data_IF_810593268900
#
_entry.id   IF_810593268900
#
_cell.length_a   1.000
_cell.length_b   1.000
_cell.length_c   1.000
_cell.angle_alpha   90.00
_cell.angle_beta   90.00
_cell.angle_gamma   90.00
#
_symmetry.space_group_name_H-M   'P 1'
#
loop_
_entity.id
_entity.type
_entity.pdbx_description
1 polymer ?
#
# COMPACT_ATOMS: atom_id res chain seq x y z
N UNK A 1 26.25 -26.25 -1.95
CA UNK A 1 26.14 -25.74 -0.50
C UNK A 1 25.52 -24.80 -0.73
N UNK A 2 24.00 -25.26 -0.39
CA UNK A 2 22.69 -23.77 -1.16
C UNK A 2 22.85 -23.82 0.33
N UNK A 3 23.03 -22.32 1.01
CA UNK A 3 22.69 -21.52 2.20
C UNK A 3 21.38 -21.12 2.41
N UNK A 4 20.66 -22.11 3.10
CA UNK A 4 19.34 -21.74 3.82
C UNK A 4 18.99 -20.41 4.09
N UNK A 5 18.89 -19.58 3.59
CA UNK A 5 18.46 -18.17 4.40
C UNK A 5 16.78 -18.30 4.83
N UNK A 6 17.30 -19.12 6.07
CA UNK A 6 15.64 -19.16 6.62
C UNK A 6 14.74 -17.62 6.83
N UNK A 7 14.04 -16.93 5.80
CA UNK A 7 13.21 -15.80 6.11
C UNK A 7 12.69 -15.91 7.39
N UNK A 8 13.31 -15.25 8.94
CA UNK A 8 12.76 -15.33 9.82
C UNK A 8 11.43 -14.57 9.36
N UNK A 9 10.27 -15.12 9.97
CA UNK A 9 9.01 -14.47 10.09
C UNK A 9 8.55 -13.10 10.57
N UNK A 10 8.82 -12.11 9.45
CA UNK A 10 8.87 -11.00 10.50
C UNK A 10 7.33 -10.84 11.39
N UNK A 11 7.66 -10.84 12.61
CA UNK A 11 6.37 -10.45 13.31
C UNK A 11 5.77 -9.05 13.31
N UNK A 12 4.53 -9.02 12.80
CA UNK A 12 3.74 -8.47 12.75
C UNK A 12 3.99 -7.19 13.61
N UNK A 13 4.28 -5.55 13.94
CA UNK A 13 4.99 -5.37 15.31
C UNK A 13 3.08 -4.34 16.08
N UNK A 14 2.55 -4.26 15.23
CA UNK A 14 1.38 -3.38 15.67
C UNK A 14 -0.04 -4.49 15.05
N UNK A 15 -1.55 -4.73 15.70
CA UNK A 15 -2.20 -5.22 14.54
C UNK A 15 -3.10 -4.76 13.65
N UNK A 16 -3.28 -3.03 13.46
CA UNK A 16 -3.44 -2.23 12.54
C UNK A 16 -2.80 -1.04 12.46
N UNK A 17 -2.80 -0.57 11.14
CA UNK A 17 -1.51 0.68 10.46
C UNK A 17 -3.16 1.83 9.72
N UNK A 18 -3.65 2.38 10.47
CA UNK A 18 -4.56 3.48 9.75
C UNK A 18 -3.58 4.93 9.51
N UNK A 19 -3.46 5.25 7.81
CA UNK A 19 -2.69 6.53 6.84
C UNK A 19 -4.01 7.63 6.61
N UNK A 20 -3.40 8.49 7.42
CA UNK A 20 -4.07 9.84 7.30
C UNK A 20 -2.99 10.76 6.50
N UNK A 21 -3.23 11.60 5.12
CA UNK A 21 -2.25 12.30 4.91
C UNK A 21 -3.30 13.02 3.86
N UNK A 22 -2.04 13.10 2.72
CA UNK A 22 -2.16 13.91 1.15
C UNK A 22 -1.63 12.71 0.06
N UNK A 23 -1.50 13.45 -1.18
CA UNK A 23 -0.97 12.74 -2.32
C UNK A 23 0.49 11.53 -2.08
N UNK A 24 1.04 12.22 -1.52
CA UNK A 24 2.03 11.80 -0.41
C UNK A 24 1.75 10.44 0.04
N UNK A 25 0.97 10.10 0.48
CA UNK A 25 0.55 8.95 1.56
C UNK A 25 -0.81 8.45 0.62
N UNK A 26 -1.17 8.70 -0.28
CA UNK A 26 -2.53 8.26 -1.02
C UNK A 26 -2.25 6.91 -2.04
N UNK A 27 -2.67 5.59 -1.73
CA UNK A 27 -2.27 4.62 -2.41
C UNK A 27 -3.15 4.10 -3.23
N UNK A 28 -4.33 4.95 -3.73
CA UNK A 28 -5.56 4.76 -4.65
C UNK A 28 -6.73 5.14 -4.27
N UNK A 29 -6.82 6.30 -2.58
CA UNK A 29 -8.24 6.47 -2.52
C UNK A 29 -9.48 7.29 -3.87
N UNK A 30 -8.83 7.81 -4.78
CA UNK A 30 -9.54 8.53 -5.31
C UNK A 30 -9.46 7.89 -6.69
N UNK A 31 -8.99 6.62 -6.76
CA UNK A 31 -9.19 5.88 -8.00
C UNK A 31 -10.90 6.08 -8.44
N UNK A 32 -12.12 5.46 -8.05
CA UNK A 32 -12.95 5.42 -8.10
C UNK A 32 -13.69 6.69 -7.58
N UNK A 33 -13.49 7.78 -7.52
CA UNK A 33 -14.05 9.29 -7.23
C UNK A 33 -14.44 10.18 -8.40
N UNK A 34 -14.67 10.63 -8.60
CA UNK A 34 -14.72 11.13 -10.17
C UNK A 34 -14.38 12.74 -9.66
N UNK A 35 -12.99 12.80 -9.97
CA UNK A 35 -12.20 13.91 -9.86
C UNK A 35 -10.79 13.83 -10.60
N UNK A 36 -10.54 14.88 -10.55
CA UNK A 36 -9.42 14.68 -11.76
C UNK A 36 -7.85 14.50 -11.11
N UNK A 37 -8.07 14.85 -9.23
CA UNK A 37 -6.89 14.48 -8.77
C UNK A 37 -6.73 12.87 -8.29
N UNK A 38 -6.44 12.01 -9.51
CA UNK A 38 -6.14 10.76 -9.37
C UNK A 38 -4.80 10.19 -10.55
N UNK A 39 -3.90 9.11 -9.95
CA UNK A 39 -3.36 9.10 -10.71
C UNK A 39 -3.23 7.20 -11.21
N UNK A 40 -4.02 6.66 -11.05
CA UNK A 40 -4.46 5.35 -11.95
C UNK A 40 -3.98 5.25 -13.34
N UNK A 41 -3.03 6.06 -14.09
CA UNK A 41 -2.59 5.64 -15.41
C UNK A 41 -0.83 6.44 -15.26
N UNK A 42 -0.62 5.22 -16.57
CA UNK A 42 1.17 6.05 -16.48
C UNK A 42 1.25 6.99 -16.73
N UNK A 43 2.85 7.40 -16.01
CA UNK A 43 3.57 6.72 -15.98
C UNK A 43 3.81 6.05 -14.42
N UNK A 44 2.28 6.64 -13.66
CA UNK A 44 2.49 6.03 -12.32
C UNK A 44 2.14 4.94 -12.15
N UNK A 45 2.99 4.03 -11.14
CA UNK A 45 3.02 2.79 -10.63
C UNK A 45 4.05 1.94 -11.85
N UNK A 46 4.42 2.62 -12.81
CA UNK A 46 5.35 1.55 -13.62
C UNK A 46 6.61 0.86 -12.84
N UNK A 47 7.18 0.53 -11.71
CA UNK A 47 7.47 -0.08 -10.83
C UNK A 47 6.74 -1.44 -10.14
N UNK A 48 5.28 -1.21 -10.39
CA UNK A 48 4.71 -2.69 -9.99
C UNK A 48 4.49 -3.17 -10.97
N UNK A 49 5.12 -4.60 -11.15
CA UNK A 49 3.79 -5.18 -12.09
C UNK A 49 2.88 -5.43 -12.73
N UNK A 50 1.78 -5.34 -11.73
CA UNK A 50 0.31 -5.07 -12.20
C UNK A 50 -0.22 -3.37 -12.73
N UNK A 51 1.29 -2.46 -13.26
CA UNK A 51 0.88 -1.10 -13.55
C UNK A 51 0.50 -0.10 -12.32
N UNK A 52 -0.32 1.03 -12.83
CA UNK A 52 -0.63 2.03 -12.48
C UNK A 52 -1.58 1.67 -10.98
N UNK A 53 -1.66 2.08 -9.86
CA UNK A 53 -2.07 1.59 -8.55
C UNK A 53 -2.95 2.83 -8.03
N UNK A 54 -2.38 3.73 -8.14
CA UNK A 54 -3.18 5.29 -7.69
C UNK A 54 -2.26 5.79 -6.69
N UNK A 55 -1.15 5.12 -6.37
CA UNK A 55 0.20 5.89 -6.04
C UNK A 55 0.47 7.36 -6.28
N UNK A 56 0.80 8.94 -5.80
CA UNK A 56 1.61 9.37 -6.60
C UNK A 56 2.75 9.42 -6.81
N UNK A 57 3.48 8.54 -7.26
CA UNK A 57 4.59 8.18 -7.33
C UNK A 57 4.53 6.71 -8.77
N UNK A 58 5.94 6.23 -9.03
CA UNK A 58 6.52 5.24 -9.80
C UNK A 58 6.09 3.70 -9.43
N UNK A 59 5.72 3.79 -7.87
CA UNK A 59 5.42 2.23 -6.88
C UNK A 59 5.66 2.87 -5.75
N UNK A 60 6.25 2.22 -4.99
CA UNK A 60 5.78 2.44 -3.37
C UNK A 60 5.71 3.50 -3.01
N UNK A 61 4.97 4.32 -2.30
CA UNK A 61 4.79 5.30 -0.92
C UNK A 61 5.37 5.35 0.42
N UNK A 62 5.21 6.15 1.00
CA UNK A 62 5.87 6.21 2.50
C UNK A 62 5.39 5.09 3.41
N UNK A 63 3.45 5.01 3.37
CA UNK A 63 2.81 4.31 3.90
C UNK A 63 3.64 2.18 3.77
N UNK A 64 3.72 2.14 2.57
CA UNK A 64 4.41 1.03 1.76
C UNK A 64 5.37 0.52 2.33
N UNK A 65 6.08 1.28 2.75
CA UNK A 65 7.88 1.00 3.52
C UNK A 65 7.25 1.14 5.20
N UNK A 66 6.80 1.74 5.46
CA UNK A 66 6.22 1.88 6.95
C UNK A 66 5.51 0.40 7.34
N UNK A 67 4.80 0.04 6.02
CA UNK A 67 4.41 -1.25 6.65
C UNK A 67 5.09 -2.32 6.37
N UNK A 68 5.52 -2.51 5.37
CA UNK A 68 6.69 -3.72 5.29
C UNK A 68 8.06 -3.51 6.55
N UNK A 69 8.91 -2.16 6.97
CA UNK A 69 9.35 -2.37 8.21
C UNK A 69 8.31 -2.69 10.01
N UNK A 70 7.24 -2.77 9.49
CA UNK A 70 6.21 -3.30 10.88
C UNK A 70 5.77 -4.87 10.21
N UNK A 71 6.43 -5.18 9.50
CA UNK A 71 5.65 -6.51 9.31
C UNK A 71 4.74 -7.08 8.71
N UNK A 72 3.82 -6.17 8.31
CA UNK A 72 2.73 -6.36 7.42
C UNK A 72 2.93 -7.29 6.08
N UNK A 73 2.04 -8.27 5.96
CA UNK A 73 2.71 -9.14 4.58
C UNK A 73 2.21 -8.51 2.90
N UNK A 74 1.38 -7.38 3.28
CA UNK A 74 0.34 -6.61 2.44
C UNK A 74 -0.03 -5.56 2.26
N UNK A 75 -0.14 -4.72 1.18
CA UNK A 75 -0.19 -3.40 1.30
C UNK A 75 -1.62 -3.16 2.17
N UNK A 76 -1.26 -1.96 3.01
CA UNK A 76 -2.52 -1.58 3.49
C UNK A 76 -3.58 -1.08 2.26
N UNK A 77 -4.71 -1.47 2.10
CA UNK A 77 -6.10 -1.10 1.28
C UNK A 77 -6.46 0.03 1.28
N UNK A 78 -6.58 0.86 -0.22
CA UNK A 78 -7.12 2.05 0.17
C UNK A 78 -9.01 2.56 1.21
N UNK A 79 -8.71 3.36 1.71
CA UNK A 79 -10.55 2.96 2.13
C UNK A 79 -11.60 3.23 1.48
N UNK A 80 -11.29 4.20 0.29
CA UNK A 80 -12.46 3.57 -0.86
C UNK A 80 -13.36 2.31 -1.62
N UNK A 81 -12.11 1.55 -1.40
CA UNK A 81 -12.77 0.00 -1.75
C UNK A 81 -12.44 -0.66 -1.01
N UNK A 82 -11.99 -0.84 0.40
CA UNK A 82 -11.79 -1.60 1.49
C UNK A 82 -12.98 -2.33 2.29
N UNK A 83 -12.90 -3.51 2.28
CA UNK A 83 -14.19 -4.61 3.27
C UNK A 83 -14.16 -4.02 4.48
N UNK A 84 -15.40 -4.58 5.00
CA UNK A 84 -15.38 -4.17 6.58
C UNK A 84 -14.21 -5.32 7.50
N UNK A 85 -13.63 -6.23 6.73
CA UNK A 85 -12.81 -7.23 6.97
C UNK A 85 -11.22 -6.43 7.29
N UNK A 86 -10.86 -5.74 5.96
CA UNK A 86 -9.51 -5.48 5.40
C UNK A 86 -9.70 -4.32 6.79
N UNK A 87 -10.16 -3.14 7.20
CA UNK A 87 -10.28 -2.68 8.14
C UNK A 87 -9.76 -3.12 9.92
N UNK A 88 -9.96 -4.53 9.97
CA UNK A 88 -9.68 -5.17 10.82
C UNK A 88 -7.55 -5.41 10.98
N UNK A 89 -7.26 -4.90 9.37
CA UNK A 89 -5.50 -4.84 9.52
C UNK A 89 -5.27 -3.80 9.23
N UNK A 90 -6.26 -2.37 9.05
CA UNK A 90 -5.85 -0.84 8.71
C UNK A 90 -6.08 -0.51 7.34
N UNK A 91 -6.25 1.14 7.30
CA UNK A 91 -6.61 1.97 6.07
C UNK A 91 -6.16 2.60 5.98
N UNK A 92 -5.65 3.32 4.36
CA UNK A 92 -5.48 4.14 4.07
C UNK A 92 -6.23 4.84 3.14
#
# INVERSE_FOLDING_TARGET
MALIMAEEARTQLVPCYFVFGDSVFDNGNNNDLNTTVKVHYSPYGIDFARGPTGRFSNGRNIPDFIAELMGFSDYIPPFAGASPQQAHTGIN
#
